data_IF_589967968965
#
_entry.id   IF_589967968965
#
_cell.length_a   1.000
_cell.length_b   1.000
_cell.length_c   1.000
_cell.angle_alpha   90.00
_cell.angle_beta   90.00
_cell.angle_gamma   90.00
#
_symmetry.space_group_name_H-M   'P 1'
#
loop_
_entity.id
_entity.type
_entity.pdbx_description
1 polymer ?
#
# COMPACT_ATOMS: atom_id res chain seq x y z
N UNK A 1 -11.09 -9.03 19.27
CA UNK A 1 -11.78 -8.26 17.82
C UNK A 1 -10.25 -7.39 17.33
N UNK A 2 -10.14 -6.40 18.49
CA UNK A 2 -8.93 -5.85 18.07
C UNK A 2 -7.33 -6.98 18.14
N UNK A 3 -6.93 -7.41 18.77
CA UNK A 3 -5.68 -8.96 17.66
C UNK A 3 -5.99 -9.02 16.78
N UNK A 4 -7.15 -9.75 16.37
CA UNK A 4 -7.63 -10.15 15.10
C UNK A 4 -7.43 -9.16 13.79
N UNK A 5 -7.35 -8.05 14.03
CA UNK A 5 -7.40 -6.73 13.39
C UNK A 5 -5.77 -6.10 13.23
N UNK A 6 -4.86 -6.23 14.47
CA UNK A 6 -3.80 -6.09 14.16
C UNK A 6 -3.42 -7.10 13.61
N UNK A 7 -3.30 -8.51 13.70
CA UNK A 7 -2.97 -9.75 13.14
C UNK A 7 -3.19 -9.85 11.38
N UNK A 8 -4.35 -8.88 11.18
CA UNK A 8 -4.59 -9.06 9.85
C UNK A 8 -3.46 -7.98 9.05
N UNK A 9 -3.56 -6.79 9.84
CA UNK A 9 -2.59 -5.52 9.53
C UNK A 9 -0.93 -6.30 9.65
N UNK A 10 -0.32 -7.12 10.04
CA UNK A 10 0.48 -7.88 10.20
C UNK A 10 0.69 -8.52 8.90
N UNK A 11 -0.18 -9.54 8.91
CA UNK A 11 -0.02 -10.41 7.40
C UNK A 11 -0.15 -9.39 6.55
N UNK A 12 -0.68 -9.05 6.24
CA UNK A 12 -0.74 -7.58 5.00
C UNK A 12 0.87 -6.96 4.57
N UNK A 13 1.75 -6.57 5.81
CA UNK A 13 2.62 -5.70 5.96
C UNK A 13 3.94 -6.98 5.79
N UNK A 14 3.90 -8.39 6.18
CA UNK A 14 4.42 -9.60 5.71
C UNK A 14 4.23 -9.45 4.70
N UNK A 15 3.51 -9.69 4.10
CA UNK A 15 2.96 -9.97 2.73
C UNK A 15 3.81 -9.16 1.87
N UNK A 16 3.43 -8.25 1.66
CA UNK A 16 4.03 -6.75 1.48
C UNK A 16 5.74 -7.08 0.91
N UNK A 17 6.07 -7.30 2.21
CA UNK A 17 7.65 -7.30 2.27
C UNK A 17 8.06 -8.72 1.50
N UNK A 18 7.34 -9.74 1.84
CA UNK A 18 7.82 -11.28 1.08
C UNK A 18 7.54 -10.94 -0.50
N UNK A 19 6.83 -10.17 -0.90
CA UNK A 19 6.73 -9.91 -2.10
C UNK A 19 7.93 -9.10 -3.02
N UNK A 20 8.05 -7.82 -1.86
CA UNK A 20 9.10 -7.11 -2.73
C UNK A 20 10.73 -7.73 -2.49
N UNK A 21 10.92 -8.69 -1.64
CA UNK A 21 11.77 -9.53 -1.40
C UNK A 21 11.86 -10.40 -2.59
N UNK A 22 10.99 -11.24 -3.21
CA UNK A 22 10.64 -12.08 -4.51
C UNK A 22 11.05 -11.37 -5.50
N UNK A 23 10.61 -10.38 -5.80
CA UNK A 23 10.98 -9.34 -6.90
C UNK A 23 12.74 -9.02 -7.09
N UNK A 24 12.84 -8.18 -5.79
CA UNK A 24 14.52 -8.29 -5.56
C UNK A 24 14.96 -9.61 -5.90
N UNK A 25 14.53 -10.81 -5.32
CA UNK A 25 15.58 -11.83 -5.81
C UNK A 25 15.65 -12.08 -6.94
N UNK A 26 14.48 -11.97 -7.80
CA UNK A 26 13.98 -12.35 -9.42
C UNK A 26 15.19 -11.49 -9.82
N UNK A 27 15.47 -10.04 -9.97
CA UNK A 27 15.90 -9.15 -10.74
C UNK A 27 17.17 -9.19 -10.07
N UNK A 28 17.67 -9.38 -8.94
CA UNK A 28 19.31 -10.43 -8.79
C UNK A 28 19.45 -11.28 -9.78
N UNK A 29 18.67 -12.44 -9.87
CA UNK A 29 18.48 -13.70 -10.57
C UNK A 29 19.26 -13.30 -12.11
N UNK A 30 18.11 -12.45 -12.84
CA UNK A 30 18.58 -12.33 -14.05
C UNK A 30 19.88 -10.74 -14.27
N UNK A 31 20.28 -10.14 -13.08
CA UNK A 31 21.74 -9.41 -13.33
C UNK A 31 23.12 -10.31 -12.97
N UNK A 32 22.68 -11.59 -12.40
CA UNK A 32 23.59 -12.87 -12.25
C UNK A 32 23.81 -13.30 -13.75
N UNK A 33 22.65 -13.69 -14.10
CA UNK A 33 22.33 -14.59 -15.75
C UNK A 33 23.24 -13.87 -16.37
N UNK A 34 23.10 -12.22 -16.77
CA UNK A 34 24.37 -11.63 -17.95
C UNK A 34 25.27 -11.21 -17.18
N UNK A 35 25.90 -11.41 -16.24
CA UNK A 35 27.02 -10.92 -15.39
C UNK A 35 28.35 -12.22 -14.99
N UNK A 36 29.23 -11.40 -15.38
CA UNK A 36 30.52 -12.24 -15.48
C UNK A 36 31.24 -12.86 -14.11
N UNK A 37 31.75 -13.60 -14.11
CA UNK A 37 32.08 -14.02 -12.89
C UNK A 37 33.53 -13.27 -12.40
N UNK A 38 34.32 -13.16 -13.37
CA UNK A 38 35.63 -11.83 -12.89
C UNK A 38 35.68 -10.71 -13.09
N UNK A 39 34.42 -10.15 -12.89
CA UNK A 39 34.26 -8.96 -13.09
C UNK A 39 33.58 -8.21 -11.96
N UNK A 40 34.24 -6.69 -11.44
CA UNK A 40 33.97 -5.82 -10.25
C UNK A 40 32.27 -5.87 -10.05
N UNK A 41 31.11 -5.93 -11.27
CA UNK A 41 29.94 -6.00 -11.31
C UNK A 41 29.66 -7.36 -10.63
N UNK A 42 29.94 -8.48 -10.63
CA UNK A 42 29.81 -9.74 -9.89
C UNK A 42 29.92 -9.48 -8.78
N UNK A 43 31.01 -8.71 -7.62
CA UNK A 43 31.21 -8.52 -6.42
C UNK A 43 30.43 -7.41 -5.80
N UNK A 44 29.96 -6.78 -6.75
CA UNK A 44 28.65 -5.57 -6.62
C UNK A 44 27.00 -6.51 -6.15
N UNK A 45 27.24 -7.71 -7.35
CA UNK A 45 25.68 -8.42 -7.11
C UNK A 45 25.82 -9.42 -5.82
N UNK A 46 27.06 -10.14 -5.54
CA UNK A 46 27.06 -10.74 -4.60
C UNK A 46 26.90 -9.58 -3.28
N UNK A 47 27.24 -8.32 -3.03
CA UNK A 47 26.80 -7.77 -2.20
C UNK A 47 25.64 -7.44 -2.16
N UNK A 48 24.92 -7.29 -2.96
CA UNK A 48 22.96 -7.15 -3.22
C UNK A 48 22.97 -8.39 -3.02
N UNK A 49 23.62 -9.25 -2.55
CA UNK A 49 22.68 -10.90 -1.82
C UNK A 49 22.92 -10.99 -1.07
N UNK A 50 23.63 -10.48 -0.74
CA UNK A 50 23.70 -10.12 1.07
C UNK A 50 22.58 -9.28 2.20
N UNK A 51 22.79 -8.24 0.88
CA UNK A 51 21.99 -7.18 1.53
C UNK A 51 20.35 -7.84 1.82
N UNK A 52 19.60 -8.72 0.66
CA UNK A 52 18.57 -9.25 0.72
C UNK A 52 18.60 -10.54 1.50
N UNK A 53 20.22 -11.13 2.27
CA UNK A 53 19.71 -12.11 3.22
C UNK A 53 19.70 -11.22 4.42
N UNK A 54 20.07 -10.34 4.78
CA UNK A 54 19.84 -9.37 5.42
C UNK A 54 18.49 -8.90 5.86
N UNK A 55 18.24 -8.13 4.53
CA UNK A 55 16.50 -7.90 4.93
C UNK A 55 16.15 -8.93 5.59
N UNK A 56 15.98 -10.22 4.36
CA UNK A 56 14.88 -10.97 4.98
C UNK A 56 14.96 -12.10 6.89
N UNK A 57 16.09 -11.58 7.32
CA UNK A 57 15.90 -11.70 8.58
C UNK A 57 15.23 -10.96 9.72
N UNK A 58 14.65 -9.61 9.31
CA UNK A 58 13.84 -8.63 9.60
C UNK A 58 12.46 -9.44 9.54
N UNK A 59 12.54 -10.25 8.39
CA UNK A 59 11.04 -10.61 8.00
C UNK A 59 10.76 -12.26 8.86
N UNK A 60 12.11 -13.04 8.88
CA UNK A 60 11.96 -14.03 10.14
C UNK A 60 11.67 -13.91 11.22
N UNK A 61 11.95 -12.76 11.89
CA UNK A 61 12.02 -12.70 13.12
C UNK A 61 10.08 -12.21 13.27
N UNK A 62 9.68 -10.85 12.52
CA UNK A 62 8.25 -10.87 11.96
C UNK A 62 7.38 -11.77 11.98
N UNK A 63 7.60 -13.03 11.11
CA UNK A 63 7.13 -14.41 10.52
C UNK A 63 6.96 -15.08 11.80
N UNK A 64 7.81 -15.33 12.60
CA UNK A 64 8.10 -15.86 13.90
C UNK A 64 7.37 -15.51 14.93
N UNK A 65 7.23 -14.38 14.93
CA UNK A 65 6.50 -13.62 16.06
C UNK A 65 4.98 -13.68 15.40
N UNK A 66 4.25 -13.91 14.39
CA UNK A 66 3.15 -13.90 14.45
C UNK A 66 2.96 -15.60 14.19
N UNK A 67 3.82 -16.52 13.61
CA UNK A 67 3.90 -18.00 13.76
C UNK A 67 3.40 -18.27 15.01
N UNK A 68 3.73 -17.68 16.02
CA UNK A 68 3.62 -18.07 17.89
C UNK A 68 1.93 -17.39 18.05
N UNK A 69 1.52 -16.59 17.53
CA UNK A 69 0.47 -15.79 17.59
C UNK A 69 -0.97 -17.03 16.84
N UNK A 70 -0.78 -17.00 15.55
CA UNK A 70 -1.56 -18.07 15.27
C UNK A 70 -0.75 -19.55 14.62
N UNK A 71 -1.39 -20.29 15.74
CA UNK A 71 -0.52 -21.66 15.87
C UNK A 71 -0.68 -22.47 14.55
N UNK A 72 -1.95 -22.22 13.60
CA UNK A 72 -2.45 -23.58 12.54
C UNK A 72 -1.27 -22.61 11.85
N UNK A 73 -0.29 -21.73 11.75
CA UNK A 73 0.50 -21.53 10.62
C UNK A 73 2.24 -21.70 11.05
N UNK A 74 2.19 -22.58 12.53
CA UNK A 74 3.65 -22.12 13.04
C UNK A 74 4.46 -23.00 12.60
N UNK A 75 3.67 -24.55 11.98
CA UNK A 75 4.91 -25.29 11.54
C UNK A 75 5.21 -25.46 10.32
N UNK A 76 4.37 -24.79 9.39
CA UNK A 76 4.53 -24.71 7.78
C UNK A 76 5.42 -22.98 8.27
N UNK A 77 4.88 -21.74 8.60
CA UNK A 77 6.37 -20.66 8.72
C UNK A 77 7.65 -21.31 8.99
N UNK A 78 7.79 -21.99 9.88
CA UNK A 78 9.06 -22.32 10.75
C UNK A 78 10.03 -23.42 9.47
N UNK A 79 9.27 -24.44 8.89
CA UNK A 79 9.95 -25.28 7.76
C UNK A 79 10.27 -24.16 6.57
N UNK A 80 9.47 -23.36 6.35
CA UNK A 80 9.63 -22.34 5.30
C UNK A 80 10.49 -21.48 5.45
N UNK A 81 10.79 -20.60 6.19
CA UNK A 81 11.36 -19.31 6.62
C UNK A 81 13.18 -20.37 6.88
N UNK A 82 13.08 -21.56 7.77
CA UNK A 82 14.58 -22.26 7.69
C UNK A 82 14.93 -22.69 5.80
N UNK A 83 14.07 -23.05 5.18
CA UNK A 83 14.32 -23.78 4.02
C UNK A 83 15.23 -22.52 3.05
N UNK A 84 14.27 -21.13 3.72
CA UNK A 84 14.60 -19.56 2.86
C UNK A 84 16.07 -19.55 2.93
N UNK A 85 16.39 -19.39 4.27
CA UNK A 85 17.25 -19.17 5.21
C UNK A 85 18.81 -19.89 4.74
N UNK A 86 18.72 -21.25 5.08
CA UNK A 86 19.43 -22.17 4.27
C UNK A 86 19.84 -21.72 2.59
N UNK A 87 18.94 -21.97 1.99
CA UNK A 87 19.16 -21.91 0.34
C UNK A 87 19.44 -20.32 0.02
N UNK A 88 19.58 -19.33 1.18
CA UNK A 88 20.32 -17.95 1.09
C UNK A 88 21.60 -18.07 1.34
N UNK A 89 22.03 -18.54 2.69
CA UNK A 89 23.36 -18.92 2.81
C UNK A 89 24.30 -19.52 1.72
N UNK A 90 23.54 -20.61 1.40
CA UNK A 90 23.97 -21.43 0.69
C UNK A 90 24.35 -20.91 -1.06
N UNK A 91 23.86 -20.28 -1.11
CA UNK A 91 23.65 -19.44 -2.15
C UNK A 91 24.81 -18.18 -2.14
N UNK A 92 24.93 -17.62 -1.29
CA UNK A 92 26.66 -16.81 -0.82
C UNK A 92 27.29 -17.56 -0.60
N UNK A 93 27.34 -18.92 -0.37
CA UNK A 93 29.14 -19.59 -0.71
C UNK A 93 29.18 -20.13 -1.87
N UNK A 94 28.27 -20.64 -2.54
CA UNK A 94 28.41 -20.89 -3.74
C UNK A 94 29.12 -19.31 -4.92
N UNK A 95 28.11 -18.10 -4.43
CA UNK A 95 28.55 -17.03 -5.11
C UNK A 95 30.14 -16.33 -4.66
N UNK A 96 30.54 -16.65 -3.61
CA UNK A 96 31.67 -15.73 -3.19
C UNK A 96 32.73 -17.05 -3.50
N UNK A 97 32.40 -18.61 -4.02
CA UNK A 97 33.18 -19.27 -4.77
C UNK A 97 33.10 -19.44 -6.70
N UNK A 98 32.29 -18.30 -6.76
CA UNK A 98 31.75 -18.16 -8.45
C UNK A 98 31.31 -19.27 -8.59
N UNK A 99 30.51 -20.28 -8.11
CA UNK A 99 30.04 -21.30 -8.79
C UNK A 99 28.35 -20.81 -9.09
N UNK A 100 28.28 -20.10 -9.86
CA UNK A 100 27.39 -19.39 -10.22
C UNK A 100 26.12 -20.09 -10.70
N UNK A 101 25.97 -21.75 -11.56
CA UNK A 101 25.06 -22.09 -11.73
C UNK A 101 24.64 -22.76 -10.31
N UNK A 102 25.16 -23.23 -9.18
CA UNK A 102 24.91 -23.92 -7.95
C UNK A 102 23.83 -22.52 -7.16
N UNK A 103 24.30 -21.51 -7.39
CA UNK A 103 24.07 -20.70 -6.75
C UNK A 103 22.90 -20.12 -7.20
N UNK A 104 22.22 -20.43 -8.82
CA UNK A 104 21.10 -20.01 -9.29
C UNK A 104 20.10 -21.36 -8.70
N UNK A 105 20.27 -22.71 -8.62
CA UNK A 105 19.31 -23.14 -7.99
C UNK A 105 19.08 -22.51 -6.68
N UNK A 106 19.72 -22.31 -5.66
CA UNK A 106 19.65 -22.26 -4.48
C UNK A 106 18.45 -20.60 -4.49
N UNK A 107 19.06 -19.80 -5.48
CA UNK A 107 18.49 -18.90 -5.69
C UNK A 107 16.75 -18.94 -6.09
N UNK A 108 16.15 -20.31 -6.78
CA UNK A 108 15.46 -20.09 -7.64
C UNK A 108 14.56 -20.69 -6.12
N UNK A 109 15.49 -21.79 -5.50
CA UNK A 109 14.42 -21.92 -4.75
C UNK A 109 14.15 -21.10 -2.89
N UNK A 110 14.97 -20.25 -3.47
CA UNK A 110 14.25 -18.92 -2.37
C UNK A 110 13.49 -18.10 -2.77
N UNK A 111 13.23 -18.31 -4.22
CA UNK A 111 12.02 -17.36 -4.79
C UNK A 111 10.96 -18.79 -4.64
N UNK A 112 10.92 -19.50 -4.49
CA UNK A 112 9.60 -20.82 -4.50
C UNK A 112 9.25 -20.81 -2.80
N UNK A 113 10.10 -21.08 -2.01
CA UNK A 113 9.69 -20.95 -1.00
C UNK A 113 9.00 -19.35 -0.33
N UNK A 114 9.98 -18.34 -0.56
CA UNK A 114 9.27 -16.81 -0.43
C UNK A 114 7.71 -17.07 -0.88
N UNK A 115 7.43 -17.43 -2.34
CA UNK A 115 5.80 -17.47 -2.97
C UNK A 115 4.96 -18.42 -2.26
N UNK A 116 5.42 -19.47 -1.88
CA UNK A 116 5.07 -20.81 -1.34
C UNK A 116 4.66 -19.94 0.31
N UNK A 117 5.31 -19.23 1.13
CA UNK A 117 5.15 -18.06 1.93
C UNK A 117 4.02 -17.63 1.90
N UNK A 118 4.07 -16.31 0.61
CA UNK A 118 3.29 -15.28 0.11
C UNK A 118 1.80 -16.20 0.04
N UNK A 119 2.24 -17.25 -0.48
CA UNK A 119 0.65 -17.79 -0.49
C UNK A 119 -0.16 -18.50 0.68
N UNK A 120 0.63 -18.96 1.75
CA UNK A 120 0.09 -19.69 2.14
C UNK A 120 -0.67 -18.11 3.23
N UNK A 121 0.11 -17.39 3.49
CA UNK A 121 0.10 -15.59 3.90
C UNK A 121 -1.76 -14.80 3.58
N UNK A 122 -1.51 -15.00 2.58
CA UNK A 122 -2.57 -14.97 2.20
C UNK A 122 -3.99 -15.65 2.17
N UNK A 123 -3.76 -16.61 2.06
CA UNK A 123 -5.03 -17.65 2.64
C UNK A 123 -5.41 -17.56 3.95
N UNK A 124 -4.47 -17.58 4.73
CA UNK A 124 -4.81 -17.29 6.17
C UNK A 124 -5.32 -16.08 6.55
N UNK A 125 -4.91 -14.67 6.14
CA UNK A 125 -5.15 -13.41 5.69
C UNK A 125 -6.99 -13.48 5.20
N UNK A 126 -6.74 -14.38 4.06
CA UNK A 126 -8.43 -14.67 3.96
C UNK A 126 -9.60 -14.94 4.47
N UNK A 127 -9.04 -16.30 5.09
CA UNK A 127 -9.86 -17.17 6.30
C UNK A 127 -10.06 -16.34 7.44
N UNK A 128 -9.17 -15.04 7.95
CA UNK A 128 -9.18 -14.73 9.38
C UNK A 128 -10.00 -13.81 8.80
N UNK A 129 -10.50 -13.05 7.75
CA UNK A 129 -11.42 -11.88 7.15
C UNK A 129 -13.21 -12.63 7.01
N UNK A 130 -13.05 -14.04 6.69
CA UNK A 130 -14.14 -14.58 6.64
C UNK A 130 -14.82 -14.74 8.41
N UNK A 131 -13.58 -15.09 8.82
CA UNK A 131 -13.99 -15.64 10.27
C UNK A 131 -14.81 -14.06 11.22
N UNK A 132 -13.74 -12.75 10.64
CA UNK A 132 -13.89 -11.69 11.46
C UNK A 132 -15.62 -11.37 10.59
N UNK A 133 -15.97 -11.58 9.70
CA UNK A 133 -17.10 -10.83 8.80
C UNK A 133 -18.71 -12.05 9.53
N UNK A 134 -18.12 -13.46 9.82
CA UNK A 134 -18.90 -14.38 10.53
C UNK A 134 -19.32 -13.75 11.90
N UNK A 135 -18.23 -13.32 12.37
CA UNK A 135 -18.59 -12.79 14.20
C UNK A 135 -18.81 -11.42 14.41
N UNK A 136 -18.93 -10.70 13.44
CA UNK A 136 -19.14 -8.79 13.56
C UNK A 136 -20.88 -9.42 13.18
N UNK A 137 -22.03 -10.46 12.43
CA UNK A 137 -23.35 -10.42 12.32
C UNK A 137 -23.66 -11.25 13.84
N UNK A 138 -23.12 -11.22 14.84
CA UNK A 138 -23.75 -11.99 16.00
C UNK A 138 -23.98 -10.99 17.21
N UNK A 139 -22.91 -9.76 17.09
CA UNK A 139 -22.90 -8.65 18.41
C UNK A 139 -23.61 -7.45 18.12
N UNK A 140 -24.19 -7.29 17.64
CA UNK A 140 -24.91 -6.07 17.60
C UNK A 140 -25.83 -6.15 17.82
N UNK A 141 -26.87 -6.46 18.94
CA UNK A 141 -27.88 -6.69 19.60
C UNK A 141 -26.99 -6.70 21.30
N UNK A 142 -26.45 -5.28 21.86
CA UNK A 142 -26.84 -4.89 23.28
C UNK A 142 -26.82 -3.25 23.14
N UNK A 143 -27.76 -3.01 23.45
CA UNK A 143 -28.13 -2.01 24.36
C UNK A 143 -27.41 -1.11 24.92
N UNK A 144 -26.80 0.12 24.82
CA UNK A 144 -26.84 1.28 25.57
C UNK A 144 -26.56 2.28 25.35
N UNK A 145 -26.64 3.56 26.08
CA UNK A 145 -26.40 5.01 24.86
C UNK A 145 -25.08 5.68 25.41
N UNK A 146 -24.61 6.42 24.89
CA UNK A 146 -23.46 7.81 25.42
C UNK A 146 -22.18 7.72 25.25
N UNK A 147 -21.68 8.63 25.02
CA UNK A 147 -20.20 9.44 24.87
C UNK A 147 -19.87 9.74 23.81
N UNK A 148 -20.14 11.00 23.14
CA UNK A 148 -19.36 11.77 22.25
C UNK A 148 -17.85 11.19 21.95
N UNK A 149 -17.11 11.40 20.80
CA UNK A 149 -15.60 11.00 20.87
C UNK A 149 -15.70 10.65 19.39
N UNK A 150 -15.26 11.54 18.51
CA UNK A 150 -15.06 11.41 17.24
C UNK A 150 -13.51 11.39 17.02
N UNK A 151 -13.14 10.00 16.58
CA UNK A 151 -11.95 9.10 16.18
C UNK A 151 -12.25 8.81 15.74
N UNK A 152 -11.95 8.36 13.81
CA UNK A 152 -11.66 8.31 12.62
C UNK A 152 -12.69 6.45 12.48
N UNK A 153 -13.60 6.20 12.58
CA UNK A 153 -13.85 4.62 12.37
C UNK A 153 -14.87 4.48 10.86
N UNK A 154 -14.03 4.53 9.79
CA UNK A 154 -14.34 4.02 8.75
C UNK A 154 -14.49 2.48 8.57
N UNK A 155 -15.45 2.12 8.75
CA UNK A 155 -16.00 0.72 8.65
C UNK A 155 -16.04 0.67 6.78
N UNK A 156 -14.85 0.85 5.93
CA UNK A 156 -15.44 0.88 4.54
C UNK A 156 -15.20 -0.05 3.82
N UNK A 157 -14.53 -1.15 4.50
CA UNK A 157 -14.39 -2.67 3.57
C UNK A 157 -15.36 -3.73 4.12
N UNK A 158 -16.16 -3.79 5.14
CA UNK A 158 -17.44 -4.56 5.45
C UNK A 158 -18.16 -4.65 4.86
N UNK A 159 -19.02 -3.67 4.14
CA UNK A 159 -20.21 -3.47 3.18
C UNK A 159 -20.26 -4.77 1.99
N UNK A 160 -18.87 -4.03 1.58
CA UNK A 160 -18.60 -4.88 -0.12
C UNK A 160 -18.56 -6.36 0.14
N UNK A 161 -17.65 -6.83 1.62
CA UNK A 161 -17.42 -8.53 1.84
C UNK A 161 -18.80 -8.85 2.10
N UNK A 162 -19.72 -8.28 3.35
CA UNK A 162 -20.77 -8.72 3.46
C UNK A 162 -22.04 -9.13 2.31
N UNK A 163 -21.88 -7.91 1.32
CA UNK A 163 -22.33 -8.17 -0.24
C UNK A 163 -21.87 -9.53 -0.99
N UNK A 164 -20.83 -9.90 -1.26
CA UNK A 164 -20.13 -10.89 -1.59
C UNK A 164 -20.43 -12.17 -1.21
N UNK A 165 -20.33 -12.28 0.43
CA UNK A 165 -20.77 -13.30 1.22
C UNK A 165 -22.05 -13.50 0.79
N UNK A 166 -23.68 -12.66 0.71
CA UNK A 166 -24.63 -12.80 0.56
C UNK A 166 -24.96 -13.25 -0.80
N UNK A 167 -24.43 -12.77 -1.79
CA UNK A 167 -24.15 -13.56 -3.54
C UNK A 167 -24.04 -14.99 -3.44
N UNK A 168 -22.66 -14.94 -2.54
CA UNK A 168 -22.48 -16.63 -2.58
C UNK A 168 -23.68 -17.28 -2.36
N UNK A 169 -24.40 -17.22 -0.95
CA UNK A 169 -25.32 -17.64 -0.21
C UNK A 169 -26.35 -17.72 -1.29
N UNK A 170 -26.57 -17.17 -1.85
CA UNK A 170 -28.14 -16.97 -2.58
C UNK A 170 -27.42 -17.93 -4.20
N UNK A 171 -26.15 -18.00 -4.65
CA UNK A 171 -25.88 -18.42 -5.37
C UNK A 171 -25.86 -20.11 -5.37
N UNK A 172 -25.32 -20.86 -3.80
CA UNK A 172 -25.40 -21.96 -3.69
C UNK A 172 -26.96 -22.37 -2.94
N UNK A 173 -27.93 -21.66 -2.75
CA UNK A 173 -29.25 -21.73 -2.40
C UNK A 173 -29.99 -22.06 -3.74
N UNK A 174 -29.59 -21.49 -4.68
CA UNK A 174 -30.20 -21.78 -6.41
C UNK A 174 -29.79 -22.53 -7.02
N UNK A 175 -28.20 -23.17 -6.65
CA UNK A 175 -27.89 -24.28 -7.24
C UNK A 175 -28.43 -25.46 -6.60
N UNK A 176 -29.24 -25.60 -5.05
CA UNK A 176 -30.04 -26.82 -4.34
C UNK A 176 -31.81 -26.56 -4.53
N UNK A 177 -31.49 -25.89 -5.33
CA UNK A 177 -33.32 -25.30 -5.98
C UNK A 177 -33.24 -26.48 -6.53
N UNK A 178 -32.54 -25.72 -7.99
CA UNK A 178 -32.17 -26.43 -9.42
C UNK A 178 -32.27 -27.64 -8.93
N UNK A 179 -31.08 -28.55 -8.41
CA UNK A 179 -30.69 -29.75 -7.87
C UNK A 179 -31.81 -30.47 -7.14
N UNK A 180 -32.96 -29.92 -7.20
CA UNK A 180 -34.19 -30.40 -6.57
C UNK A 180 -33.92 -30.87 -4.84
N UNK A 181 -32.82 -30.28 -4.46
CA UNK A 181 -33.00 -30.80 -3.31
C UNK A 181 -33.68 -30.14 -2.00
N UNK A 182 -34.74 -29.74 -2.28
CA UNK A 182 -35.10 -29.04 -1.13
C UNK A 182 -35.65 -27.30 -1.40
N UNK A 183 -36.89 -26.61 -1.13
CA UNK A 183 -37.17 -25.55 -1.06
C UNK A 183 -36.16 -24.83 0.07
N UNK A 184 -35.36 -23.97 -0.64
CA UNK A 184 -34.99 -23.26 0.44
C UNK A 184 -35.57 -22.33 1.44
N UNK A 185 -34.92 -23.24 2.68
CA UNK A 185 -35.98 -22.61 4.57
C UNK A 185 -36.39 -21.23 4.65
N UNK A 186 -37.78 -21.12 4.47
CA UNK A 186 -38.27 -19.65 5.13
C UNK A 186 -37.49 -19.23 6.28
N UNK A 187 -36.74 -20.04 6.92
CA UNK A 187 -35.28 -18.91 7.35
C UNK A 187 -34.66 -18.27 7.17
N UNK A 188 -34.08 -19.24 6.01
CA UNK A 188 -32.72 -18.47 5.31
C UNK A 188 -33.24 -17.45 4.37
N UNK A 189 -34.37 -17.67 3.66
CA UNK A 189 -34.93 -16.35 2.86
C UNK A 189 -34.88 -15.25 4.23
N UNK A 190 -35.70 -15.10 4.94
CA UNK A 190 -35.49 -14.49 6.07
C UNK A 190 -34.40 -13.69 6.32
N UNK A 191 -33.05 -14.53 6.66
CA UNK A 191 -32.05 -14.00 7.39
C UNK A 191 -31.13 -13.66 6.12
N UNK A 192 -31.70 -13.76 4.85
CA UNK A 192 -30.77 -12.69 3.64
C UNK A 192 -31.83 -11.93 3.41
N UNK A 193 -32.91 -11.54 3.85
CA UNK A 193 -33.97 -10.36 3.48
C UNK A 193 -32.96 -9.55 4.81
N UNK A 194 -32.97 -9.76 6.06
CA UNK A 194 -32.71 -9.37 7.38
C UNK A 194 -31.02 -8.98 7.26
N UNK A 195 -30.45 -9.21 6.24
CA UNK A 195 -28.94 -9.09 6.04
C UNK A 195 -28.87 -7.41 4.99
N UNK A 196 -29.65 -8.18 3.94
CA UNK A 196 -30.08 -7.12 2.36
C UNK A 196 -31.20 -5.94 3.29
N UNK A 197 -31.26 -5.92 4.07
CA UNK A 197 -32.14 -4.43 4.76
C UNK A 197 -31.10 -3.64 5.25
N UNK A 198 -30.10 -4.48 6.26
CA UNK A 198 -29.14 -3.86 6.89
C UNK A 198 -28.09 -3.07 6.30
N UNK A 199 -27.98 -4.02 4.95
CA UNK A 199 -26.61 -3.24 4.33
C UNK A 199 -27.68 -2.03 3.47
N UNK A 200 -28.76 -2.12 3.36
CA UNK A 200 -29.37 -1.05 2.69
C UNK A 200 -29.79 0.03 3.41
N UNK A 201 -29.66 -0.27 4.66
CA UNK A 201 -30.18 1.13 5.46
C UNK A 201 -28.57 1.66 6.07
N UNK A 202 -27.44 0.51 5.93
CA UNK A 202 -26.34 1.60 5.85
C UNK A 202 -25.95 2.79 5.15
N UNK A 203 -26.15 2.13 3.78
CA UNK A 203 -26.16 2.98 2.43
C UNK A 203 -27.15 4.04 2.33
N UNK A 204 -28.60 4.17 2.79
CA UNK A 204 -29.45 5.17 3.19
C UNK A 204 -28.51 6.19 3.76
N UNK A 205 -27.93 5.61 5.12
CA UNK A 205 -27.05 6.43 6.37
C UNK A 205 -26.46 7.08 5.75
N UNK A 206 -25.26 6.10 4.75
CA UNK A 206 -24.22 6.79 4.07
C UNK A 206 -24.35 7.72 3.35
N UNK A 207 -25.79 7.50 2.26
CA UNK A 207 -25.97 8.29 1.44
C UNK A 207 -26.12 10.05 1.89
N UNK A 208 -26.96 9.99 2.77
CA UNK A 208 -27.25 11.42 4.21
C UNK A 208 -26.36 12.32 4.18
N UNK A 209 -25.47 11.21 4.83
CA UNK A 209 -23.67 12.21 5.29
C UNK A 209 -23.23 12.51 3.86
N UNK A 210 -23.27 11.79 2.75
CA UNK A 210 -22.61 12.57 1.46
C UNK A 210 -23.34 13.52 1.22
N UNK A 211 -24.72 13.27 1.49
CA UNK A 211 -25.49 14.98 0.73
C UNK A 211 -25.67 15.87 2.22
N UNK A 212 -25.20 15.53 3.43
CA UNK A 212 -25.20 16.82 4.09
C UNK A 212 -23.52 17.29 3.58
N UNK A 213 -23.07 16.30 2.71
CA UNK A 213 -21.79 17.42 2.64
C UNK A 213 -21.53 17.99 1.33
N UNK A 214 -22.72 17.89 0.95
CA UNK A 214 -22.74 18.77 -0.39
C UNK A 214 -22.26 17.77 -1.52
N UNK A 215 -21.54 16.35 -1.21
CA UNK A 215 -21.55 15.38 -2.41
C UNK A 215 -22.02 14.47 -2.56
N UNK A 216 -23.57 14.55 -2.63
CA UNK A 216 -24.98 13.65 -3.07
C UNK A 216 -24.19 12.83 -4.09
N UNK A 217 -24.41 11.86 -4.62
CA UNK A 217 -24.19 10.75 -5.85
C UNK A 217 -25.53 10.47 -6.28
N UNK A 218 -25.97 10.24 -7.20
CA UNK A 218 -27.29 10.01 -7.90
C UNK A 218 -27.02 8.31 -8.22
N UNK A 219 -25.76 7.88 -8.51
CA UNK A 219 -25.09 6.40 -8.42
C UNK A 219 -25.61 5.62 -7.14
N UNK A 220 -25.54 6.52 -6.00
CA UNK A 220 -25.63 5.49 -4.64
C UNK A 220 -27.61 5.54 -4.79
N UNK A 221 -28.00 6.60 -4.90
CA UNK A 221 -29.53 6.14 -4.68
C UNK A 221 -29.74 4.90 -5.98
N UNK A 222 -29.18 4.58 -7.24
CA UNK A 222 -29.83 3.69 -7.91
C UNK A 222 -29.13 2.60 -6.80
N UNK A 223 -28.22 2.68 -6.72
CA UNK A 223 -28.02 1.55 -6.23
C UNK A 223 -28.63 0.89 -4.86
N UNK A 224 -29.07 2.22 -3.73
CA UNK A 224 -29.97 1.57 -2.79
C UNK A 224 -31.55 1.21 -3.34
N UNK A 225 -32.44 2.17 -4.50
CA UNK A 225 -33.52 1.13 -5.17
C UNK A 225 -33.22 -0.16 -6.07
N UNK A 226 -32.06 -0.38 -6.22
CA UNK A 226 -31.52 -1.75 -6.60
C UNK A 226 -31.71 -2.98 -5.75
N UNK A 227 -31.30 -2.46 -4.05
CA UNK A 227 -30.94 -3.14 -3.07
C UNK A 227 -32.63 -3.53 -2.39
N UNK A 228 -33.62 -1.97 -2.83
CA UNK A 228 -35.16 -2.43 -2.17
C UNK A 228 -35.64 -3.21 -2.88
N UNK A 229 -35.35 -3.50 -4.79
CA UNK A 229 -36.36 -4.28 -5.34
C UNK A 229 -35.82 -5.78 -5.23
N UNK A 230 -34.66 -5.78 -4.46
CA UNK A 230 -33.41 -7.65 -4.31
C UNK A 230 -34.16 -8.17 -2.86
N UNK A 231 -34.53 -7.04 -2.04
CA UNK A 231 -34.95 -7.34 -0.68
C UNK A 231 -36.04 -7.74 -1.18
N UNK A 232 -37.77 -7.06 -2.16
CA UNK A 232 -38.72 -7.49 -2.21
C UNK A 232 -39.02 -8.61 -2.66
N UNK A 233 -37.78 -9.04 -3.83
CA UNK A 233 -37.78 -10.64 -4.16
C UNK A 233 -37.60 -11.47 -3.47
N UNK A 234 -36.33 -11.05 -2.46
CA UNK A 234 -36.68 -11.96 -1.03
C UNK A 234 -37.53 -12.76 -0.24
N UNK A 235 -37.86 -11.14 0.20
CA UNK A 235 -39.23 -11.30 1.03
C UNK A 235 -40.24 -12.18 0.25
N UNK A 236 -40.65 -12.02 -0.80
CA UNK A 236 -41.19 -13.06 -2.06
C UNK A 236 -40.86 -13.90 -2.39
N UNK A 237 -39.55 -14.61 -1.65
CA UNK A 237 -38.92 -16.11 -1.82
C UNK A 237 -38.96 -16.48 -3.57
N UNK A 238 -38.78 -15.09 -4.15
CA UNK A 238 -38.37 -15.84 -5.66
C UNK A 238 -37.19 -15.17 -6.11
N UNK A 239 -36.44 -16.53 -6.45
CA UNK A 239 -34.39 -15.93 -6.38
C UNK A 239 -34.45 -16.29 -7.73
N UNK A 240 -34.96 -15.34 -8.79
CA UNK A 240 -34.72 -15.03 -10.14
C UNK A 240 -33.68 -15.16 -10.54
N UNK A 241 -33.25 -15.62 -11.82
CA UNK A 241 -31.66 -14.34 -12.77
C UNK A 241 -31.68 -13.47 -12.97
N UNK A 242 -32.77 -12.59 -13.18
CA UNK A 242 -32.65 -11.27 -13.01
C UNK A 242 -32.38 -10.44 -11.64
N UNK A 243 -33.03 -11.36 -10.74
CA UNK A 243 -32.69 -10.64 -8.85
C UNK A 243 -30.91 -11.49 -8.96
N UNK A 244 -30.65 -12.31 -9.50
CA UNK A 244 -28.93 -12.84 -9.09
C UNK A 244 -28.14 -12.00 -10.13
N UNK A 245 -28.39 -11.25 -11.46
CA UNK A 245 -27.46 -10.32 -12.16
C UNK A 245 -27.51 -9.04 -11.47
N UNK A 246 -29.20 -8.62 -10.59
CA UNK A 246 -29.08 -7.23 -9.77
C UNK A 246 -27.85 -6.73 -8.64
N UNK A 247 -28.24 -8.48 -8.04
CA UNK A 247 -26.77 -8.47 -6.96
C UNK A 247 -25.50 -8.07 -7.40
N UNK A 248 -25.02 -9.21 -8.49
CA UNK A 248 -23.69 -8.70 -9.02
C UNK A 248 -23.45 -7.35 -9.44
N UNK A 249 -24.16 -6.69 -10.05
CA UNK A 249 -24.13 -5.49 -10.34
C UNK A 249 -24.17 -4.49 -9.06
N UNK A 250 -24.97 -4.82 -7.97
CA UNK A 250 -24.72 -4.09 -6.67
C UNK A 250 -23.48 -4.25 -5.98
N UNK A 251 -22.95 -5.69 -6.53
CA UNK A 251 -21.58 -6.42 -5.83
C UNK A 251 -20.21 -5.23 -6.77
N UNK A 252 -20.57 -5.17 -7.54
CA UNK A 252 -20.03 -4.21 -9.00
C UNK A 252 -19.43 -3.06 -8.31
N UNK A 253 -20.80 -2.28 -8.18
CA UNK A 253 -20.89 -0.89 -8.17
C UNK A 253 -20.51 -0.27 -6.37
N UNK A 254 -20.46 -1.53 -5.41
CA UNK A 254 -19.91 -1.31 -4.38
C UNK A 254 -18.60 -1.21 -4.39
N UNK A 255 -17.86 -2.24 -4.80
CA UNK A 255 -16.41 -2.20 -5.41
C UNK A 255 -16.02 -1.02 -6.11
N UNK A 256 -16.41 -0.67 -6.96
CA UNK A 256 -16.49 1.00 -7.45
C UNK A 256 -16.31 1.78 -6.73
N UNK A 257 -17.52 1.84 -5.88
CA UNK A 257 -17.36 2.93 -5.23
C UNK A 257 -15.55 3.02 -4.17
N UNK A 258 -15.41 1.75 -3.09
CA UNK A 258 -15.09 1.78 -2.11
C UNK A 258 -13.58 1.97 -2.78
N UNK A 259 -12.80 1.49 -3.86
CA UNK A 259 -12.09 1.88 -4.74
C UNK A 259 -11.86 3.37 -5.32
N UNK A 260 -13.04 4.19 -5.82
CA UNK A 260 -13.02 5.63 -5.61
C UNK A 260 -12.88 6.35 -4.36
N UNK A 261 -13.54 5.85 -3.10
CA UNK A 261 -12.89 5.89 -2.24
C UNK A 261 -11.97 6.44 -1.75
N UNK A 262 -11.09 5.37 -1.26
CA UNK A 262 -9.45 4.91 -1.53
C UNK A 262 -8.50 5.81 -2.37
N UNK A 263 -8.89 5.83 -3.66
CA UNK A 263 -8.30 7.01 -4.74
C UNK A 263 -8.52 8.35 -4.22
N UNK A 264 -9.54 8.66 -3.79
CA UNK A 264 -9.66 10.54 -3.18
C UNK A 264 -8.43 10.43 -1.73
N UNK A 265 -9.08 9.58 -0.60
CA UNK A 265 -7.99 9.44 0.37
C UNK A 265 -6.47 9.51 -0.10
N UNK A 266 -5.89 9.15 -0.67
CA UNK A 266 -4.60 8.81 -1.30
C UNK A 266 -4.39 10.48 -2.24
N UNK A 267 -5.25 10.53 -2.84
CA UNK A 267 -4.95 12.29 -3.23
C UNK A 267 -5.40 13.52 -2.13
N UNK A 268 -5.72 13.27 -1.25
CA UNK A 268 -5.89 14.20 -0.25
C UNK A 268 -4.70 13.88 0.08
N UNK A 269 -3.74 12.38 0.52
CA UNK A 269 -2.56 12.94 1.57
C UNK A 269 -1.04 13.37 0.78
N UNK A 270 -1.75 13.08 -0.63
CA UNK A 270 -0.97 13.96 -1.50
C UNK A 270 -0.76 14.91 -1.53
N UNK A 271 -1.57 16.25 -1.56
CA UNK A 271 -1.92 17.78 -1.55
C UNK A 271 -1.24 17.71 -0.03
N UNK A 272 -1.26 16.93 0.87
CA UNK A 272 -0.67 18.04 2.30
C UNK A 272 0.70 17.53 2.22
N UNK A 273 1.34 16.91 1.47
CA UNK A 273 3.22 16.36 1.79
C UNK A 273 3.89 17.55 0.36
N UNK A 274 3.13 18.09 0.03
CA UNK A 274 4.28 19.00 -1.09
C UNK A 274 5.17 19.56 -0.23
N UNK A 275 6.65 18.85 -0.70
CA UNK A 275 7.31 19.67 0.16
C UNK A 275 7.50 21.26 0.29
N UNK A 276 7.14 21.94 0.89
CA UNK A 276 7.83 23.22 1.37
C UNK A 276 9.61 23.77 0.66
N UNK A 277 9.76 24.31 -0.18
CA UNK A 277 10.87 24.82 -1.03
C UNK A 277 11.39 25.38 0.14
N UNK A 278 12.76 24.51 0.48
CA UNK A 278 13.36 25.57 1.48
C UNK A 278 14.78 26.21 0.88
N UNK A 279 14.61 27.64 0.56
CA UNK A 279 15.54 27.99 -0.23
C UNK A 279 17.23 28.08 0.44
N UNK A 280 17.85 27.17 -0.25
CA UNK A 280 19.26 27.18 0.67
C UNK A 280 20.07 28.70 0.85
N UNK A 281 19.57 29.37 1.47
CA UNK A 281 20.62 30.52 2.01
C UNK A 281 21.82 30.05 2.53
N UNK A 282 22.66 31.45 1.92
CA UNK A 282 24.42 30.79 2.22
C UNK A 282 24.86 31.04 3.21
N UNK A 283 25.57 30.22 4.20
CA UNK A 283 26.46 30.30 5.38
C UNK A 283 26.67 31.61 5.79
N UNK A 284 26.46 32.32 6.92
CA UNK A 284 26.83 33.71 6.94
C UNK A 284 28.23 33.80 7.19
N UNK A 285 28.93 33.15 7.34
CA UNK A 285 30.41 32.82 7.34
C UNK A 285 31.23 33.41 6.44
N UNK A 286 30.81 32.58 5.02
CA UNK A 286 30.66 32.76 3.53
C UNK A 286 30.62 34.03 3.43
N UNK A 287 29.31 34.77 3.60
CA UNK A 287 28.28 35.76 3.32
C UNK A 287 29.77 37.23 3.80
N UNK A 288 29.94 36.89 5.25
CA UNK A 288 30.78 38.16 5.90
C UNK A 288 32.49 38.07 4.60
N UNK A 289 32.88 36.80 4.34
CA UNK A 289 33.89 36.12 3.60
C UNK A 289 33.88 37.11 1.80
N UNK A 290 32.97 36.91 1.30
CA UNK A 290 32.79 37.36 -0.01
C UNK A 290 32.55 39.38 0.00
N UNK A 291 31.88 39.95 1.44
CA UNK A 291 31.93 40.90 1.35
C UNK A 291 33.55 41.83 1.88
N UNK A 292 33.85 41.01 2.43
CA UNK A 292 35.32 41.73 2.85
C UNK A 292 36.18 41.67 1.38
N UNK A 293 36.04 40.14 0.56
CA UNK A 293 36.56 40.48 -0.59
C UNK A 293 36.15 41.41 -1.57
N UNK A 294 34.87 41.63 -1.30
CA UNK A 294 34.06 42.94 -2.39
C UNK A 294 34.86 44.30 -2.23
N UNK A 295 35.08 44.36 -0.80
CA UNK A 295 35.68 45.67 -0.32
C UNK A 295 37.02 45.56 -0.53
N UNK A 296 37.77 44.86 -0.47
CA UNK A 296 39.17 44.86 -0.81
C UNK A 296 39.53 45.31 -2.31
N UNK A 297 38.47 44.54 -3.40
CA UNK A 297 38.39 44.99 -4.47
C UNK A 297 37.89 46.79 -5.13
N UNK A 298 36.90 46.78 -4.30
CA UNK A 298 36.90 48.20 -4.86
C UNK A 298 37.51 49.32 -3.91
N UNK A 299 38.53 49.13 -3.13
CA UNK A 299 39.88 50.03 -2.21
C UNK A 299 40.56 49.87 -3.70
N UNK A 300 40.99 48.87 -4.29
CA UNK A 300 41.95 48.57 -5.47
C UNK A 300 41.10 49.61 -6.90
N UNK A 301 40.00 49.54 -6.85
CA UNK A 301 39.31 50.34 -8.35
C UNK A 301 39.28 51.94 -7.33
N UNK A 302 39.17 52.40 -5.89
CA UNK A 302 39.23 53.51 -6.11
C UNK A 302 40.32 54.42 -5.38
N UNK A 303 41.69 54.13 -5.25
CA UNK A 303 42.66 54.11 -5.28
C UNK A 303 43.89 54.15 -6.20
N UNK A 304 43.76 55.22 -6.81
CA UNK A 304 44.74 55.66 -8.55
C UNK A 304 45.62 55.18 -7.86
N UNK A 305 46.69 54.19 -8.71
CA UNK A 305 47.90 53.98 -8.15
C UNK A 305 48.40 55.32 -8.06
N UNK A 306 50.01 55.78 -7.35
CA UNK A 306 50.37 56.90 -6.95
C UNK A 306 51.11 56.92 -8.87
N UNK A 307 50.58 57.81 -9.68
CA UNK A 307 51.28 57.95 -10.62
C UNK A 307 52.68 58.74 -10.59
N UNK A 308 53.85 58.41 -11.19
CA UNK A 308 55.41 59.51 -11.04
C UNK A 308 54.90 60.38 -12.16
N UNK A 309 55.23 61.30 -11.60
CA UNK A 309 54.77 62.80 -12.51
C UNK A 309 54.81 62.95 -13.54
N UNK A 310 55.71 62.33 -13.96
CA UNK A 310 55.48 62.11 -15.91
C UNK A 310 54.16 61.45 -16.50
N UNK A 311 53.72 60.70 -15.80
CA UNK A 311 52.50 59.47 -16.03
C UNK A 311 51.45 60.83 -16.03
N UNK A 312 51.13 61.18 -14.82
CA UNK A 312 50.69 62.15 -13.89
C UNK A 312 49.90 63.50 -14.98
N UNK A 313 51.43 64.25 -16.01
CA UNK A 313 50.84 65.03 -16.33
C UNK A 313 50.23 64.40 -18.38
N UNK A 314 50.64 63.58 -18.69
CA UNK A 314 50.00 62.65 -19.46
C UNK A 314 48.47 62.26 -19.62
N UNK A 315 48.43 61.68 -18.48
CA UNK A 315 46.72 61.48 -18.23
C UNK A 315 45.99 62.38 -18.30
N UNK A 316 46.58 64.27 -17.52
CA UNK A 316 45.80 65.47 -17.17
C UNK A 316 45.69 65.54 -19.03
N UNK A 317 46.60 65.82 -19.74
CA UNK A 317 46.48 66.43 -20.74
C UNK A 317 45.45 65.77 -21.91
N UNK A 318 45.47 64.26 -21.93
CA UNK A 318 44.12 63.35 -22.17
C UNK A 318 42.60 63.88 -21.63
N UNK A 319 42.66 63.97 -20.40
CA UNK A 319 41.34 64.06 -19.76
C UNK A 319 41.12 65.78 -20.33
N UNK A 320 41.99 66.37 -20.40
CA UNK A 320 42.02 67.89 -20.89
C UNK A 320 41.70 68.16 -22.59
N UNK A 321 41.90 67.32 -22.97
CA UNK A 321 42.12 66.85 -24.80
C UNK A 321 40.17 66.49 -24.67
N UNK A 322 39.95 65.44 -23.87
CA UNK A 322 38.47 65.29 -23.77
C UNK A 322 37.30 66.12 -23.25
N UNK A 323 38.35 67.04 -22.58
CA UNK A 323 36.96 68.28 -22.17
C UNK A 323 36.76 68.98 -23.31
N UNK A 324 37.73 69.98 -24.27
CA UNK A 324 37.88 70.40 -25.15
C UNK A 324 37.31 70.15 -26.35
N UNK A 325 36.68 69.36 -26.77
CA UNK A 325 35.04 68.62 -27.39
C UNK A 325 34.13 68.73 -27.04
#
# INVERSE_FOLDING_TARGET
>A
MEQMEEDIQALRQLLENLVGLSFDQEALIDKFNLADINTPRYVELVQEQFKLKDDFRLVEDSLQALSKRVFQIESFVTEKVTEVKDNMKESLEDLEERRKPQASDHQQRVMKNVNDLALMLSEVMNQMQQQMSGMMAGNQMCNKPGGEGQQGKTPKDKLSQGQQSLNEQMKQMKERMEKGKGEGTSKEFAEMAARQAAMRKAMKEKQKKLQEQGKGNKELQELIDQMDKSEEDLVNKRLTNEMMKRQQDILTRLLEHEKAERQREYDEQRKAEQASQQERRMPPSLEEYIKKREAEVEMFKAVSPALKPYYKSLVEQYLNSLKTE
#
